data_IF_487725175860
#
_entry.id   IF_487725175860
#
_cell.length_a   1.000
_cell.length_b   1.000
_cell.length_c   1.000
_cell.angle_alpha   90.00
_cell.angle_beta   90.00
_cell.angle_gamma   90.00
#
_symmetry.space_group_name_H-M   'P 1'
#
loop_
_entity.id
_entity.type
_entity.pdbx_description
1 polymer ?
#
# COMPACT_ATOMS: atom_id res chain seq x y z
N UNK A 1 9.55 4.53 5.61
CA UNK A 1 8.02 4.96 5.64
C UNK A 1 7.52 3.63 5.94
N UNK A 2 7.44 3.34 7.88
CA UNK A 2 7.18 2.39 8.52
C UNK A 2 5.55 1.83 8.12
N UNK A 3 4.79 2.50 8.01
CA UNK A 3 3.41 2.11 7.22
C UNK A 3 3.06 1.54 6.13
N UNK A 4 3.54 1.70 4.99
CA UNK A 4 4.14 0.94 3.74
C UNK A 4 4.74 -0.16 3.94
N UNK A 5 5.98 -0.60 4.38
CA UNK A 5 6.18 -1.61 5.22
C UNK A 5 5.17 -2.78 5.71
N UNK A 6 4.66 -2.05 6.55
CA UNK A 6 3.32 -2.78 7.47
C UNK A 6 2.29 -3.37 6.72
N UNK A 7 2.02 -2.70 5.68
CA UNK A 7 1.08 -2.70 4.53
C UNK A 7 1.11 -4.43 3.72
N UNK A 8 2.18 -4.47 3.17
CA UNK A 8 3.18 -5.31 2.47
C UNK A 8 3.46 -6.43 3.42
N UNK A 9 3.29 -6.58 4.42
CA UNK A 9 3.92 -7.44 5.51
C UNK A 9 2.56 -8.39 6.13
N UNK A 10 1.23 -7.24 5.87
CA UNK A 10 -0.27 -8.09 6.04
C UNK A 10 -0.71 -8.55 5.10
N UNK A 11 -0.47 -7.89 3.52
CA UNK A 11 -1.00 -8.62 2.69
C UNK A 11 0.15 -10.13 1.83
N UNK A 12 1.21 -9.94 2.86
CA UNK A 12 2.16 -11.15 2.75
C UNK A 12 1.07 -12.59 3.62
N UNK A 13 0.94 -12.24 4.88
CA UNK A 13 0.15 -12.79 5.85
C UNK A 13 -1.03 -13.24 5.54
N UNK A 14 -1.62 -11.99 4.43
CA UNK A 14 -2.96 -12.88 3.54
C UNK A 14 -3.17 -13.78 2.99
N UNK A 15 -1.80 -13.45 2.08
CA UNK A 15 -1.25 -14.70 0.88
C UNK A 15 -1.14 -15.95 1.38
N UNK A 16 -0.17 -15.96 2.75
CA UNK A 16 0.13 -17.28 3.37
C UNK A 16 -0.90 -17.94 4.39
N UNK A 17 -2.06 -17.55 4.30
CA UNK A 17 -3.21 -18.08 4.91
C UNK A 17 -4.08 -18.81 3.78
N UNK A 18 -4.14 -18.16 2.50
CA UNK A 18 -4.80 -19.00 1.49
C UNK A 18 -6.51 -18.29 1.26
N UNK A 19 -6.81 -17.41 2.14
CA UNK A 19 -8.09 -17.55 2.24
C UNK A 19 -8.41 -16.24 1.57
N UNK A 20 -9.84 -16.21 0.46
CA UNK A 20 -9.61 -15.27 -0.79
C UNK A 20 -9.93 -13.92 -0.53
N UNK A 21 -10.82 -14.32 0.69
CA UNK A 21 -11.94 -12.80 1.62
C UNK A 21 -10.48 -12.17 2.65
N UNK A 22 -9.90 -12.08 2.83
CA UNK A 22 -8.37 -11.96 3.76
C UNK A 22 -7.67 -11.50 2.67
N UNK A 23 -7.46 -11.93 1.88
CA UNK A 23 -6.13 -11.57 0.16
C UNK A 23 -7.17 -9.95 -0.09
N UNK A 24 -8.09 -10.18 -0.60
CA UNK A 24 -8.77 -9.08 -1.26
C UNK A 24 -8.78 -7.90 -0.45
N UNK A 25 -9.38 -8.26 1.32
CA UNK A 25 -8.87 -7.05 2.49
C UNK A 25 -7.62 -6.32 2.00
N UNK A 26 -6.79 -7.19 2.27
CA UNK A 26 -5.46 -6.79 2.35
C UNK A 26 -4.86 -6.27 1.21
N UNK A 27 -5.35 -6.55 0.29
CA UNK A 27 -5.10 -5.92 -0.81
C UNK A 27 -5.61 -4.12 -0.96
N UNK A 28 -6.75 -4.19 -0.76
CA UNK A 28 -7.67 -2.81 -0.46
C UNK A 28 -6.86 -1.83 0.21
N UNK A 29 -6.36 -2.72 1.34
CA UNK A 29 -5.57 -2.26 2.86
C UNK A 29 -4.42 -1.31 2.06
N UNK A 30 -3.76 -2.40 1.49
CA UNK A 30 -2.48 -2.23 0.87
C UNK A 30 -2.73 -0.70 -0.33
N UNK A 31 -3.32 -0.64 -1.10
CA UNK A 31 -3.98 0.30 -2.26
C UNK A 31 -4.22 1.58 -1.67
N UNK A 32 -5.13 1.56 -0.14
CA UNK A 32 -5.69 3.20 0.49
C UNK A 32 -4.43 3.48 0.88
N UNK A 33 -3.09 2.56 1.57
CA UNK A 33 -1.70 2.81 2.15
C UNK A 33 -1.24 3.62 1.10
N UNK A 34 -0.61 3.19 -0.35
CA UNK A 34 -0.20 3.69 -1.35
C UNK A 34 -0.78 4.42 -1.72
N UNK A 35 -1.82 5.39 -1.92
CA UNK A 35 -2.51 6.07 -1.80
C UNK A 35 -2.22 7.49 -0.81
N UNK A 36 -2.60 7.15 0.46
CA UNK A 36 -2.16 7.88 1.57
C UNK A 36 -0.69 8.56 1.40
N UNK A 37 0.36 7.56 1.33
CA UNK A 37 1.73 7.51 1.18
C UNK A 37 2.52 9.00 -0.07
N UNK A 38 1.45 8.52 -1.07
CA UNK A 38 1.75 9.00 -2.54
C UNK A 38 1.26 10.68 -2.79
N UNK A 39 -0.41 10.71 -1.69
CA UNK A 39 -0.68 11.91 -1.53
C UNK A 39 0.51 13.20 -0.67
N UNK A 40 1.41 12.54 0.60
CA UNK A 40 2.56 12.94 1.12
C UNK A 40 3.47 13.51 0.65
N UNK A 41 3.69 12.96 -0.77
CA UNK A 41 4.96 13.29 -1.73
C UNK A 41 4.74 14.69 -1.91
N UNK A 42 5.61 15.62 -2.10
CA UNK A 42 5.67 16.78 -2.31
C UNK A 42 5.42 16.96 -3.84
N UNK A 43 4.70 17.71 -4.37
CA UNK A 43 4.33 17.95 -5.93
C UNK A 43 5.71 17.66 -6.09
N UNK A 44 5.63 16.99 -6.81
CA UNK A 44 7.51 16.85 -7.83
C UNK A 44 7.09 18.42 -8.91
N UNK A 45 7.85 19.28 -8.77
CA UNK A 45 7.57 20.60 -9.45
C UNK A 45 7.80 19.99 -10.96
N UNK A 46 7.12 20.27 -12.03
CA UNK A 46 6.92 19.46 -13.07
C UNK A 46 8.87 20.29 -13.50
N UNK A 47 9.28 19.39 -13.75
CA UNK A 47 10.66 20.24 -14.40
C UNK A 47 10.68 20.44 -15.83
N UNK A 48 9.84 21.56 -16.43
CA UNK A 48 9.90 22.37 -17.32
C UNK A 48 11.01 23.40 -17.16
N UNK A 49 12.18 23.01 -17.79
CA UNK A 49 14.01 23.46 -18.21
C UNK A 49 13.70 22.99 -19.90
#
# INVERSE_FOLDING_TARGET
MRLGRHAIALLQAARDAGEPTLIAQAEAMAMAVGFLLASRLPEREPATG
#
